data_IF_048554260904
#
_entry.id   IF_048554260904
#
_cell.length_a   1.000
_cell.length_b   1.000
_cell.length_c   1.000
_cell.angle_alpha   90.00
_cell.angle_beta   90.00
_cell.angle_gamma   90.00
#
_symmetry.space_group_name_H-M   'P 1'
#
loop_
_entity.id
_entity.type
_entity.pdbx_description
1 polymer ?
#
# COMPACT_ATOMS: atom_id res chain seq x y z
N UNK A 1 0.62 -0.90 7.63
CA UNK A 1 1.18 0.38 8.62
C UNK A 1 2.46 0.71 7.89
N UNK A 2 3.73 -0.53 8.28
CA UNK A 2 5.08 0.07 7.96
C UNK A 2 4.82 0.73 5.88
N UNK A 3 4.44 -0.26 5.78
CA UNK A 3 4.58 0.28 3.88
C UNK A 3 4.17 1.86 3.98
N UNK A 4 2.98 2.11 4.24
CA UNK A 4 1.81 3.44 4.53
C UNK A 4 2.64 4.13 5.25
N UNK A 5 3.05 4.20 6.16
CA UNK A 5 4.04 4.99 6.75
C UNK A 5 5.40 5.48 6.45
N UNK A 6 6.00 4.65 5.14
CA UNK A 6 7.01 4.62 4.54
C UNK A 6 6.90 5.52 4.02
N UNK A 7 5.25 5.06 3.38
CA UNK A 7 5.31 6.26 1.29
C UNK A 7 4.82 7.45 2.38
N UNK A 8 3.95 7.89 3.21
CA UNK A 8 4.16 8.88 3.81
C UNK A 8 5.14 9.97 4.60
N UNK A 9 6.36 9.48 4.94
CA UNK A 9 7.69 9.62 4.84
C UNK A 9 7.92 10.02 3.73
N UNK A 10 8.22 9.93 3.00
CA UNK A 10 8.55 9.88 1.46
C UNK A 10 8.09 11.34 1.08
N UNK A 11 6.58 11.30 1.35
CA UNK A 11 5.52 12.60 0.89
C UNK A 11 6.35 13.64 1.72
N UNK A 12 6.38 13.61 2.48
CA UNK A 12 6.73 14.58 3.35
C UNK A 12 8.09 15.13 2.85
N UNK A 13 9.30 14.34 2.67
CA UNK A 13 10.42 14.05 2.19
C UNK A 13 10.54 14.91 1.36
N UNK A 14 9.74 14.55 0.05
CA UNK A 14 9.15 15.51 -1.16
C UNK A 14 8.50 17.04 -0.97
N UNK A 15 8.05 17.27 0.33
CA UNK A 15 7.04 18.75 0.04
C UNK A 15 5.66 18.45 -0.08
N UNK A 16 5.20 17.39 -0.28
CA UNK A 16 3.72 16.85 -0.55
C UNK A 16 3.18 16.77 0.44
N UNK A 17 2.96 18.18 1.37
CA UNK A 17 2.47 18.24 2.81
C UNK A 17 0.81 17.65 2.43
N UNK A 18 -0.29 18.50 1.69
CA UNK A 18 -1.24 18.00 1.65
C UNK A 18 -1.53 16.78 0.88
N UNK A 19 -0.70 15.90 0.14
CA UNK A 19 -1.01 14.12 0.38
C UNK A 19 -0.74 13.55 1.36
N UNK A 20 0.74 14.39 2.51
CA UNK A 20 0.94 13.46 3.11
C UNK A 20 -0.59 13.62 4.05
N UNK A 21 -1.08 14.98 4.34
CA UNK A 21 -2.24 14.73 5.11
C UNK A 21 -3.46 14.53 5.02
N UNK A 22 -3.39 13.84 3.82
CA UNK A 22 -4.75 12.97 2.96
C UNK A 22 -4.28 11.75 3.60
N UNK A 23 -3.38 11.07 3.42
CA UNK A 23 -2.99 9.95 3.86
C UNK A 23 -3.30 9.31 5.46
N UNK A 24 -2.55 10.88 5.82
CA UNK A 24 -2.76 9.90 7.31
C UNK A 24 -3.93 10.25 7.93
N UNK A 25 -4.87 10.90 7.25
CA UNK A 25 -6.33 10.73 7.57
C UNK A 25 -7.19 9.68 6.99
N UNK A 26 -7.15 9.18 6.08
CA UNK A 26 -7.35 8.42 5.24
C UNK A 26 -7.27 7.12 6.04
N UNK A 27 -6.34 6.86 6.53
CA UNK A 27 -5.06 6.00 6.97
C UNK A 27 -5.86 6.21 8.85
N UNK A 28 -5.76 6.87 9.13
CA UNK A 28 -6.70 6.96 10.75
C UNK A 28 -8.17 6.58 10.97
N UNK A 29 -8.80 6.47 9.28
CA UNK A 29 -10.12 6.39 9.32
C UNK A 29 -10.25 4.88 8.57
N UNK A 30 -9.69 4.42 7.87
CA UNK A 30 -9.61 3.12 7.94
C UNK A 30 -8.95 2.34 9.04
N UNK A 31 -7.97 2.91 9.80
CA UNK A 31 -8.12 2.03 11.61
C UNK A 31 -9.30 2.42 12.10
N UNK A 32 -9.87 3.16 12.08
CA UNK A 32 -11.44 3.32 12.97
C UNK A 32 -11.96 2.50 12.16
N UNK A 33 -12.05 2.08 11.35
CA UNK A 33 -13.53 1.34 10.90
C UNK A 33 -12.89 -0.65 10.46
N UNK A 34 -11.68 -0.55 10.30
CA UNK A 34 -11.28 -1.33 10.42
C UNK A 34 -11.10 -2.61 12.28
N UNK A 35 -11.03 -1.20 13.16
CA UNK A 35 -11.17 -1.65 14.85
C UNK A 35 -12.74 -1.97 14.97
N UNK A 36 -14.02 -1.10 14.69
CA UNK A 36 -15.40 -1.21 14.77
C UNK A 36 -15.97 -2.31 13.81
N UNK A 37 -15.59 -2.88 12.63
CA UNK A 37 -15.48 -3.89 12.22
C UNK A 37 -15.15 -4.97 12.40
N UNK A 38 -14.29 -4.94 13.50
CA UNK A 38 -13.49 -5.91 13.74
C UNK A 38 -14.33 -7.49 14.12
N UNK A 39 -15.60 -7.11 14.77
CA UNK A 39 -16.48 -7.74 15.15
C UNK A 39 -17.14 -8.97 13.76
N UNK A 40 -16.70 -8.39 12.64
CA UNK A 40 -17.95 -9.23 11.33
C UNK A 40 -16.37 -9.88 10.92
N UNK A 41 -15.20 -9.41 11.56
CA UNK A 41 -13.63 -10.13 10.10
C UNK A 41 -14.16 -11.76 9.93
N UNK A 42 -14.39 -12.70 10.92
CA UNK A 42 -14.67 -13.97 10.46
C UNK A 42 -15.14 -13.82 9.20
N UNK A 43 -16.96 -13.26 9.25
CA UNK A 43 -18.04 -13.47 7.91
C UNK A 43 -17.19 -12.74 6.77
N UNK A 44 -16.47 -11.70 7.22
CA UNK A 44 -15.19 -10.81 5.94
C UNK A 44 -14.57 -12.56 5.35
N UNK A 45 -13.74 -12.99 5.90
CA UNK A 45 -13.34 -13.78 5.33
C UNK A 45 -13.87 -15.01 5.14
N UNK A 46 -14.72 -15.41 5.24
CA UNK A 46 -15.42 -16.97 4.88
C UNK A 46 -16.23 -16.24 3.25
N UNK A 47 -16.77 -14.89 3.74
CA UNK A 47 -17.35 -14.15 1.67
C UNK A 47 -16.02 -13.97 0.65
N UNK A 48 -14.62 -13.73 1.08
CA UNK A 48 -13.76 -13.24 0.60
C UNK A 48 -13.27 -14.59 0.16
N UNK A 49 -13.00 -15.75 1.26
CA UNK A 49 -13.02 -17.26 0.05
C UNK A 49 -14.42 -18.16 -0.72
N UNK A 50 -15.31 -17.67 -0.35
CA UNK A 50 -16.45 -17.88 -1.47
C UNK A 50 -16.39 -17.06 -2.79
N UNK A 51 -15.96 -15.84 -2.57
CA UNK A 51 -15.69 -14.82 -3.97
C UNK A 51 -14.54 -15.48 -4.92
N UNK A 52 -15.20 -15.77 -5.95
CA UNK A 52 -14.39 -15.86 -7.42
C UNK A 52 -13.04 -15.06 -7.19
N UNK A 53 -12.13 -15.13 -7.66
CA UNK A 53 -10.90 -14.27 -7.63
C UNK A 53 -10.61 -14.04 -9.05
N UNK A 54 -11.39 -13.31 -9.90
CA UNK A 54 -11.73 -12.84 -11.03
C UNK A 54 -9.87 -11.87 -11.38
N UNK A 55 -9.11 -12.80 -12.10
CA UNK A 55 -7.94 -11.66 -12.69
C UNK A 55 -8.42 -10.81 -13.39
N UNK A 56 -7.91 -9.72 -12.84
CA UNK A 56 -7.70 -8.99 -13.43
C UNK A 56 -6.93 -8.87 -15.14
N UNK A 57 -7.73 -8.40 -16.53
CA UNK A 57 -7.25 -8.72 -17.50
C UNK A 57 -6.22 -6.99 -17.38
N UNK A 58 -4.89 -7.10 -18.46
CA UNK A 58 -4.14 -6.11 -18.63
C UNK A 58 -4.44 -4.58 -19.27
N UNK A 59 -5.96 -5.12 -19.63
CA UNK A 59 -6.84 -4.19 -20.45
C UNK A 59 -7.67 -3.36 -19.53
N UNK A 60 -8.00 -4.06 -18.47
CA UNK A 60 -8.43 -3.14 -17.08
C UNK A 60 -7.52 -2.04 -16.80
N UNK A 61 -6.79 -2.84 -16.13
CA UNK A 61 -5.58 -1.83 -16.17
C UNK A 61 -5.27 -0.73 -16.59
N UNK A 62 -5.32 -0.84 -17.97
CA UNK A 62 -5.02 0.48 -19.25
C UNK A 62 -6.31 1.28 -19.13
N UNK A 63 -7.46 0.56 -19.06
CA UNK A 63 -8.64 1.61 -18.96
C UNK A 63 -8.85 2.37 -17.42
N UNK A 64 -8.41 1.54 -16.27
CA UNK A 64 -8.61 2.31 -15.10
C UNK A 64 -7.44 3.34 -14.86
N UNK A 65 -6.36 3.50 -15.47
CA UNK A 65 -5.44 4.23 -15.66
C UNK A 65 -5.99 5.41 -16.56
N UNK A 66 -6.16 5.32 -17.33
CA UNK A 66 -6.68 6.23 -18.88
C UNK A 66 -8.01 7.01 -17.36
N UNK A 67 -9.07 6.33 -17.32
CA UNK A 67 -9.86 7.04 -16.34
C UNK A 67 -9.84 7.67 -14.88
N UNK A 68 -9.04 7.14 -14.82
CA UNK A 68 -8.26 8.05 -13.60
C UNK A 68 -7.52 9.17 -13.78
N UNK A 69 -6.11 9.32 -14.80
CA UNK A 69 -5.90 10.28 -15.55
C UNK A 69 -7.10 11.44 -15.60
N UNK A 70 -8.15 11.03 -16.48
CA UNK A 70 -8.78 11.93 -17.52
C UNK A 70 -9.84 12.57 -16.21
N UNK A 71 -10.06 11.82 -14.64
CA UNK A 71 -10.38 12.43 -13.49
C UNK A 71 -9.62 13.45 -13.09
N UNK A 72 -8.09 13.15 -13.06
CA UNK A 72 -7.08 14.17 -12.39
C UNK A 72 -6.62 15.46 -13.18
N UNK A 73 -6.84 15.67 -14.56
CA UNK A 73 -6.86 16.37 -15.00
C UNK A 73 -7.67 17.63 -15.54
N UNK A 74 -8.82 17.84 -14.66
CA UNK A 74 -9.93 18.75 -14.32
C UNK A 74 -9.24 19.15 -12.86
N UNK A 75 -9.04 18.59 -12.00
CA UNK A 75 -8.57 19.06 -10.92
C UNK A 75 -7.34 19.76 -11.02
N UNK A 76 -6.25 19.27 -11.89
CA UNK A 76 -5.15 19.91 -11.66
C UNK A 76 -5.29 21.88 -12.35
N UNK A 77 -6.24 21.94 -13.05
CA UNK A 77 -7.10 23.04 -13.79
C UNK A 77 -7.57 23.85 -12.71
N UNK A 78 -8.29 23.68 -11.50
CA UNK A 78 -9.02 23.63 -10.56
C UNK A 78 -7.88 24.48 -9.38
N UNK A 79 -6.74 23.90 -9.11
CA UNK A 79 -5.61 23.70 -7.90
C UNK A 79 -4.62 22.97 -8.77
N UNK A 80 -3.21 23.96 -9.07
CA UNK A 80 -2.46 23.40 -9.86
C UNK A 80 -1.82 22.17 -8.55
N UNK A 81 -0.97 21.26 -9.50
CA UNK A 81 -0.60 19.99 -8.55
C UNK A 81 0.85 20.54 -8.16
N UNK A 82 1.23 20.59 -7.20
CA UNK A 82 2.79 20.60 -6.75
C UNK A 82 3.64 20.06 -7.19
N UNK A 83 3.88 18.96 -7.87
CA UNK A 83 4.40 18.32 -8.84
C UNK A 83 3.95 17.31 -10.00
N UNK A 84 4.96 16.83 -10.38
CA UNK A 84 4.90 15.40 -11.52
C UNK A 84 4.45 13.98 -10.38
N UNK A 85 4.88 14.13 -9.72
CA UNK A 85 5.14 13.02 -8.61
C UNK A 85 4.19 12.87 -7.78
N UNK A 86 3.31 14.60 -7.37
CA UNK A 86 2.25 14.53 -6.94
C UNK A 86 0.57 14.13 -7.55
N UNK A 87 0.94 14.17 -8.97
CA UNK A 87 0.24 13.73 -10.17
C UNK A 87 -0.07 12.28 -10.30
N UNK A 88 1.14 11.61 -10.07
CA UNK A 88 1.13 10.38 -10.55
C UNK A 88 0.71 9.42 -9.20
N UNK A 89 0.78 9.96 -7.95
CA UNK A 89 0.53 8.97 -6.56
C UNK A 89 -1.25 9.57 -7.09
N UNK A 90 -1.70 10.73 -6.95
CA UNK A 90 -3.16 10.43 -6.93
C UNK A 90 -3.86 9.77 -8.46
N UNK A 91 -3.28 9.77 -9.30
CA UNK A 91 -3.39 8.75 -10.74
C UNK A 91 -3.39 7.46 -9.78
N UNK A 92 -2.17 6.65 -9.39
CA UNK A 92 -2.40 5.41 -9.01
C UNK A 92 -3.30 5.42 -7.49
N UNK A 93 -3.45 6.30 -7.14
CA UNK A 93 -4.90 6.44 -5.54
C UNK A 93 -6.10 5.79 -6.69
N UNK A 94 -6.29 6.99 -7.70
CA UNK A 94 -7.96 6.73 -8.05
C UNK A 94 -8.04 5.24 -8.77
N UNK A 95 -6.58 4.94 -9.73
CA UNK A 95 -6.36 3.94 -10.72
C UNK A 95 -6.83 2.27 -9.77
N UNK A 96 -6.34 2.43 -8.45
CA UNK A 96 -6.29 1.58 -7.11
C UNK A 96 -8.18 1.07 -7.08
N UNK A 97 -8.81 2.46 -7.02
CA UNK A 97 -10.11 2.48 -6.16
C UNK A 97 -11.02 2.57 -7.59
N UNK A 98 -10.67 2.83 -8.78
CA UNK A 98 -11.50 1.98 -9.77
C UNK A 98 -11.31 0.91 -10.24
N UNK A 99 -10.52 0.14 -9.94
CA UNK A 99 -10.04 -0.86 -10.42
C UNK A 99 -11.54 -2.26 -10.17
N UNK A 100 -11.38 -2.66 -8.87
CA UNK A 100 -12.88 -3.69 -8.63
C UNK A 100 -13.98 -3.04 -9.04
N UNK A 101 -14.23 -1.53 -9.78
CA UNK A 101 -15.60 -1.80 -10.46
C UNK A 101 -15.33 -2.19 -11.72
N UNK A 102 -14.24 -2.27 -12.37
CA UNK A 102 -14.04 -2.59 -14.05
C UNK A 102 -13.93 -3.81 -13.77
N UNK A 103 -13.29 -4.99 -13.07
CA UNK A 103 -12.97 -6.28 -13.46
C UNK A 103 -14.32 -6.98 -13.19
N UNK A 104 -15.23 -6.81 -12.05
CA UNK A 104 -16.54 -7.65 -12.12
C UNK A 104 -17.80 -7.02 -13.06
N UNK A 105 -18.26 -7.98 -14.37
CA UNK A 105 -19.12 -7.95 -14.81
C UNK A 105 -20.07 -8.39 -13.95
N UNK A 106 -21.34 -7.55 -14.15
CA UNK A 106 -22.27 -8.18 -13.33
C UNK A 106 -23.39 -7.07 -13.27
N UNK A 107 -24.52 -7.29 -13.20
CA UNK A 107 -25.66 -6.47 -13.37
C UNK A 107 -25.93 -5.34 -12.42
N UNK A 108 -25.44 -5.00 -11.23
CA UNK A 108 -24.41 -4.03 -10.41
C UNK A 108 -23.42 -3.15 -11.04
N UNK A 109 -22.56 -3.62 -11.89
CA UNK A 109 -21.97 -2.64 -12.83
C UNK A 109 -21.73 -1.48 -12.64
N UNK A 110 -22.88 -0.71 -13.61
CA UNK A 110 -23.20 0.57 -13.36
C UNK A 110 -23.24 1.41 -11.53
N UNK A 111 -24.03 0.76 -11.17
CA UNK A 111 -23.99 1.43 -10.03
C UNK A 111 -22.47 1.36 -9.13
N UNK A 112 -21.89 0.32 -9.47
CA UNK A 112 -20.49 0.09 -8.66
C UNK A 112 -19.32 1.50 -9.23
N UNK A 113 -19.59 1.07 -10.90
CA UNK A 113 -18.96 2.73 -11.32
C UNK A 113 -19.35 3.89 -10.85
N UNK A 114 -20.47 4.05 -11.22
CA UNK A 114 -20.77 5.18 -10.68
C UNK A 114 -20.43 5.49 -8.88
N UNK A 115 -20.71 4.75 -7.84
CA UNK A 115 -19.83 5.03 -6.51
C UNK A 115 -18.39 5.11 -6.72
N UNK A 116 -17.74 4.27 -7.52
CA UNK A 116 -15.84 4.45 -7.45
C UNK A 116 -15.76 5.56 -8.22
N UNK A 117 -16.43 6.06 -9.02
CA UNK A 117 -16.32 7.22 -9.57
C UNK A 117 -16.64 8.39 -8.35
N UNK A 118 -17.90 8.17 -7.81
CA UNK A 118 -17.92 9.25 -6.73
C UNK A 118 -16.65 9.08 -5.58
N UNK A 119 -16.47 8.34 -5.42
CA UNK A 119 -15.69 8.52 -4.46
C UNK A 119 -14.13 8.65 -4.70
N UNK A 120 -13.92 8.60 -6.05
CA UNK A 120 -12.72 9.41 -7.22
C UNK A 120 -12.96 10.66 -6.72
N UNK A 121 -14.19 11.00 -7.07
CA UNK A 121 -14.47 12.79 -6.98
C UNK A 121 -14.25 13.09 -5.42
N UNK A 122 -14.65 12.51 -5.06
CA UNK A 122 -14.58 12.74 -3.34
C UNK A 122 -13.37 13.03 -2.89
N UNK A 123 -12.29 12.41 -3.36
CA UNK A 123 -11.14 11.89 -3.05
C UNK A 123 -10.02 12.97 -3.70
N UNK A 124 -10.55 13.47 -4.98
CA UNK A 124 -9.53 14.88 -5.40
C UNK A 124 -10.31 15.86 -5.21
N UNK A 125 -11.56 16.34 -4.15
CA UNK A 125 -12.29 17.34 -4.01
C UNK A 125 -11.33 17.07 -2.59
N UNK A 126 -11.45 16.45 -1.71
CA UNK A 126 -10.80 16.37 -0.59
C UNK A 126 -9.45 17.13 -0.35
N UNK A 127 -8.64 16.54 -1.85
CA UNK A 127 -7.14 16.71 -2.18
C UNK A 127 -7.53 18.52 -2.15
N UNK A 128 -8.16 18.90 -3.32
CA UNK A 128 -8.19 20.40 -3.38
C UNK A 128 -8.34 21.09 -2.10
N UNK A 129 -9.58 20.55 -2.07
CA UNK A 129 -9.71 21.62 -0.48
C UNK A 129 -8.88 21.78 0.45
N UNK A 130 -7.76 20.50 0.98
CA UNK A 130 -7.30 20.48 1.60
C UNK A 130 -5.93 21.35 1.30
N UNK A 131 -5.36 21.67 -0.54
CA UNK A 131 -4.82 22.24 -0.74
C UNK A 131 -5.19 23.83 -0.63
N UNK A 132 -5.57 23.96 -0.75
CA UNK A 132 -6.63 25.63 -0.74
C UNK A 132 -6.46 25.90 0.41
N UNK A 133 -6.94 24.75 2.36
CA UNK A 133 -6.78 25.38 3.30
C UNK A 133 -5.38 25.59 3.45
N UNK A 134 -4.52 24.70 3.00
CA UNK A 134 -3.18 25.20 3.45
C UNK A 134 -2.00 25.87 2.55
N UNK A 135 -2.54 26.54 1.92
CA UNK A 135 -1.55 27.62 0.66
C UNK A 135 -1.12 28.78 1.35
N UNK A 136 -1.30 28.90 3.11
CA UNK A 136 -1.31 29.74 3.23
C UNK A 136 -0.61 29.73 4.33
N UNK A 137 -0.40 28.16 5.19
CA UNK A 137 0.26 27.40 5.82
C UNK A 137 1.44 27.03 5.85
N UNK A 138 1.45 26.18 4.25
CA UNK A 138 2.63 25.20 3.85
C UNK A 138 3.55 26.39 3.11
N UNK A 139 4.49 25.55 4.04
CA UNK A 139 6.02 25.85 3.05
C UNK A 139 5.68 26.24 1.57
N UNK A 140 6.42 27.33 1.27
CA UNK A 140 6.77 27.55 -0.10
C UNK A 140 7.83 26.15 -0.71
N UNK A 141 7.03 25.58 -1.61
CA UNK A 141 7.83 24.03 -1.80
C UNK A 141 8.90 24.36 -3.32
N UNK A 142 10.02 24.32 -2.47
CA UNK A 142 11.72 25.02 -3.43
C UNK A 142 11.24 24.27 -4.38
N UNK A 143 11.37 24.25 -5.61
CA UNK A 143 11.40 24.17 -7.08
C UNK A 143 12.18 22.64 -7.34
N UNK A 144 11.56 21.79 -6.89
CA UNK A 144 12.68 20.21 -6.72
C UNK A 144 13.30 20.49 -8.55
N UNK A 145 14.46 19.88 -8.42
CA UNK A 145 15.12 19.88 -9.96
C UNK A 145 14.00 18.72 -10.99
N UNK A 146 13.93 19.03 -11.98
CA UNK A 146 12.55 18.66 -12.83
C UNK A 146 13.12 16.97 -12.71
N UNK A 147 14.70 17.04 -12.72
CA UNK A 147 15.53 15.46 -12.70
C UNK A 147 14.98 14.38 -11.54
N UNK A 148 14.59 15.78 -10.23
CA UNK A 148 14.59 14.65 -9.32
C UNK A 148 12.62 14.38 -8.97
N UNK A 149 12.32 15.16 -9.76
CA UNK A 149 10.66 15.00 -9.52
C UNK A 149 10.35 13.86 -10.85
N UNK A 150 11.10 14.01 -11.75
CA UNK A 150 10.91 12.53 -12.90
C UNK A 150 11.80 10.89 -12.40
N UNK A 151 12.51 11.50 -11.50
CA UNK A 151 12.89 9.95 -11.24
C UNK A 151 12.17 9.31 -9.58
N UNK A 152 11.66 9.99 -8.36
CA UNK A 152 10.89 9.77 -8.08
C UNK A 152 9.17 9.48 -8.43
N UNK A 153 8.81 10.30 -9.40
CA UNK A 153 7.64 9.81 -10.32
C UNK A 153 8.06 8.69 -10.67
N UNK A 154 8.94 8.10 -11.36
CA UNK A 154 9.59 6.52 -11.87
C UNK A 154 9.55 5.58 -10.81
N UNK A 155 10.45 5.90 -9.73
CA UNK A 155 9.74 5.10 -8.67
C UNK A 155 9.22 4.83 -8.08
N UNK A 156 8.24 5.87 -8.06
CA UNK A 156 6.44 5.54 -7.61
C UNK A 156 5.42 4.06 -8.43
N UNK A 157 5.60 4.52 -9.57
CA UNK A 157 5.14 3.81 -10.78
C UNK A 157 5.76 2.42 -10.19
N UNK A 158 7.25 2.64 -11.01
CA UNK A 158 7.98 1.17 -10.42
C UNK A 158 7.18 0.28 -9.52
N UNK A 159 7.34 0.95 -7.86
CA UNK A 159 6.75 0.27 -7.09
C UNK A 159 5.56 0.12 -6.95
N UNK A 160 4.59 0.33 -7.61
CA UNK A 160 3.32 0.86 -7.96
C UNK A 160 2.85 -0.53 -9.04
N UNK A 161 4.23 -0.75 -10.40
CA UNK A 161 4.08 -2.03 -10.44
C UNK A 161 4.73 -3.10 -10.57
N UNK A 162 5.21 -3.44 -9.43
CA UNK A 162 5.82 -4.42 -8.51
C UNK A 162 4.98 -5.17 -7.89
N UNK A 163 4.11 -3.76 -7.19
CA UNK A 163 3.26 -4.08 -6.37
C UNK A 163 1.54 -5.21 -6.87
N UNK A 164 1.39 -4.28 -8.23
CA UNK A 164 0.39 -5.46 -9.69
C UNK A 164 1.47 -6.35 -9.68
N UNK A 165 2.29 -6.57 -10.08
CA UNK A 165 2.87 -7.83 -10.51
C UNK A 165 2.82 -8.97 -9.07
N UNK A 166 3.23 -8.71 -7.95
CA UNK A 166 3.38 -9.71 -6.67
C UNK A 166 1.63 -10.31 -6.62
N UNK A 167 0.75 -9.17 -6.68
CA UNK A 167 -0.15 -9.35 -5.88
C UNK A 167 -0.94 -10.43 -7.25
N UNK A 168 -0.75 -9.99 -8.79
CA UNK A 168 -1.64 -11.21 -9.10
C UNK A 168 -0.48 -11.77 -9.89
N UNK A 169 0.78 -11.97 -10.30
CA UNK A 169 1.39 -12.82 -11.33
C UNK A 169 2.28 -13.44 -10.37
N UNK A 170 2.26 -13.57 -8.82
CA UNK A 170 2.72 -14.73 -7.94
C UNK A 170 3.67 -15.90 -8.84
N UNK A 171 2.74 -16.66 -9.51
CA UNK A 171 3.08 -17.74 -10.19
C UNK A 171 4.41 -17.85 -11.22
N UNK A 172 4.51 -16.51 -11.62
CA UNK A 172 6.44 -16.86 -12.35
C UNK A 172 6.79 -16.87 -11.29
N UNK A 173 8.16 -17.35 -11.63
CA UNK A 173 9.71 -17.97 -10.63
C UNK A 173 10.13 -17.06 -10.56
N UNK A 174 10.26 -15.83 -11.14
CA UNK A 174 11.48 -14.58 -10.77
C UNK A 174 10.36 -13.40 -10.08
N UNK A 175 9.24 -13.51 -10.10
CA UNK A 175 8.39 -12.72 -9.26
C UNK A 175 8.17 -13.34 -7.80
N UNK A 176 8.26 -14.52 -7.77
CA UNK A 176 7.89 -15.41 -6.22
C UNK A 176 9.10 -15.06 -5.97
N UNK A 177 10.40 -15.35 -6.52
CA UNK A 177 11.64 -15.12 -5.65
C UNK A 177 11.27 -14.05 -5.09
N UNK A 178 11.42 -12.66 -5.96
CA UNK A 178 11.21 -11.49 -5.12
C UNK A 178 10.02 -11.36 -4.05
N UNK A 179 9.08 -12.13 -4.33
CA UNK A 179 7.92 -12.00 -3.43
C UNK A 179 9.04 -12.60 -1.94
N UNK A 180 9.07 -13.95 -1.94
CA UNK A 180 10.24 -14.56 -1.21
C UNK A 180 10.62 -13.59 -0.33
N UNK A 181 12.11 -13.05 -1.02
CA UNK A 181 13.14 -12.38 -0.57
C UNK A 181 12.62 -10.96 0.00
N UNK A 182 11.48 -10.18 -0.48
CA UNK A 182 11.05 -9.22 0.26
C UNK A 182 10.26 -9.57 1.47
N UNK A 183 9.15 -10.61 1.38
CA UNK A 183 9.03 -11.04 2.36
C UNK A 183 9.46 -11.13 3.76
N UNK A 184 10.68 -12.02 3.58
CA UNK A 184 12.10 -12.53 4.50
C UNK A 184 12.61 -10.97 5.09
N UNK A 185 12.01 -9.85 4.45
CA UNK A 185 12.41 -8.78 4.62
C UNK A 185 13.96 -8.50 3.88
N UNK A 186 14.52 -9.04 3.15
CA UNK A 186 15.78 -9.07 2.42
C UNK A 186 16.87 -10.14 3.17
N UNK A 187 16.50 -10.83 4.15
CA UNK A 187 17.16 -11.09 5.27
C UNK A 187 17.54 -10.01 6.42
N UNK A 188 17.39 -8.80 6.23
CA UNK A 188 17.74 -8.06 7.52
C UNK A 188 17.98 -8.62 8.76
N UNK A 189 16.36 -8.85 8.85
CA UNK A 189 16.98 -9.83 10.46
C UNK A 189 18.08 -10.81 11.05
N UNK A 190 18.27 -11.70 10.08
CA UNK A 190 19.56 -12.75 10.11
C UNK A 190 20.79 -11.47 10.11
N UNK A 191 20.73 -10.93 9.43
CA UNK A 191 22.39 -10.53 9.17
C UNK A 191 22.07 -9.13 10.81
N UNK A 192 21.11 -8.41 11.15
CA UNK A 192 20.98 -7.70 12.54
C UNK A 192 21.20 -8.55 13.65
N UNK A 193 20.60 -10.11 13.77
CA UNK A 193 21.31 -11.29 14.32
C UNK A 193 22.11 -11.36 14.43
N UNK A 194 23.36 -11.56 13.80
CA UNK A 194 24.37 -12.25 13.34
C UNK A 194 25.55 -10.92 13.58
N UNK A 195 25.31 -9.56 13.44
CA UNK A 195 25.74 -8.87 14.02
C UNK A 195 25.60 -8.70 15.37
N UNK A 196 24.47 -8.73 16.26
CA UNK A 196 24.08 -8.19 17.64
C UNK A 196 24.87 -10.03 17.97
N UNK A 197 24.41 -10.82 17.98
CA UNK A 197 25.61 -12.14 18.13
C UNK A 197 27.12 -12.01 18.52
N UNK A 198 27.48 -11.21 17.45
CA UNK A 198 29.18 -10.65 17.49
C UNK A 198 29.60 -9.86 18.18
N UNK A 199 28.69 -8.85 18.45
CA UNK A 199 28.71 -7.94 19.48
C UNK A 199 28.71 -8.44 21.36
N UNK A 200 27.52 -9.40 20.83
CA UNK A 200 26.85 -9.69 22.61
C UNK A 200 27.10 -11.42 22.08
N UNK A 201 28.25 -11.92 22.40
CA UNK A 201 28.24 -13.39 22.33
C UNK A 201 27.33 -13.93 23.05
N UNK A 202 26.10 -14.88 22.98
CA UNK A 202 25.26 -15.32 23.71
C UNK A 202 26.44 -17.06 24.45
N UNK A 203 26.53 -16.93 25.53
CA UNK A 203 26.69 -18.36 26.05
C UNK A 203 26.31 -19.15 26.64
N UNK A 204 25.90 -19.71 26.06
CA UNK A 204 24.66 -20.77 26.25
C UNK A 204 25.33 -21.41 27.47
N UNK A 205 24.57 -21.52 28.64
CA UNK A 205 24.64 -22.32 29.74
C UNK A 205 24.62 -23.59 28.98
N UNK A 206 25.40 -24.68 29.22
CA UNK A 206 25.39 -26.57 28.89
C UNK A 206 23.91 -26.57 29.20
N UNK A 207 23.29 -27.14 28.58
CA UNK A 207 22.40 -27.53 28.86
C UNK A 207 22.14 -29.29 29.98
N UNK A 208 21.81 -28.72 31.32
CA UNK A 208 22.31 -29.56 32.12
C UNK A 208 21.50 -30.68 32.00
N UNK A 209 22.27 -32.21 31.86
CA UNK A 209 22.25 -33.52 30.91
C UNK A 209 20.54 -34.05 31.19
N UNK A 210 19.85 -34.27 30.21
CA UNK A 210 18.58 -34.59 31.00
C UNK A 210 18.65 -35.92 31.75
N UNK A 211 18.36 -35.86 32.96
CA UNK A 211 18.37 -36.88 34.25
C UNK A 211 17.31 -37.51 33.55
N UNK A 212 17.60 -39.09 33.20
CA UNK A 212 17.07 -40.12 32.87
C UNK A 212 15.74 -40.42 33.99
N UNK A 213 14.37 -39.76 32.67
CA UNK A 213 13.18 -40.30 33.69
C UNK A 213 13.07 -41.51 33.70
N UNK A 214 13.52 -42.26 34.47
CA UNK A 214 13.60 -44.20 34.80
C UNK A 214 11.53 -44.03 34.75
N UNK A 215 11.48 -44.63 33.76
CA UNK A 215 10.80 -46.06 33.37
C UNK A 215 10.30 -46.58 34.90
N UNK A 216 8.93 -46.41 35.50
CA UNK A 216 8.59 -46.43 36.64
C UNK A 216 7.28 -46.59 36.79
N UNK A 217 6.13 -46.67 35.61
CA UNK A 217 4.64 -46.66 35.91
C UNK A 217 4.53 -47.90 34.52
N UNK A 218 4.41 -48.60 35.41
CA UNK A 218 4.31 -50.14 34.86
C UNK A 218 4.23 -50.77 36.21
N UNK A 219 3.33 -51.50 36.87
CA UNK A 219 2.65 -52.26 38.13
C UNK A 219 2.33 -50.78 38.96
N UNK A 220 1.01 -50.74 39.00
CA UNK A 220 -0.48 -51.49 39.43
C UNK A 220 -1.86 -51.22 39.88
#
# INVERSE_FOLDING_TARGET
TIAQMGLMLVEIALGLYTLALLHLLAHSCYKAYAFLHSGNAVNHYLAAQLAEQTEPDTRHWLIALLAASLLVWPAHQIVPLASLSSAVLLVLAVTVLLMPSLTRADSRRPLRLILAVAYGVGLLALYCIGKYLLQNIAPTTGVLSMLADIFTSLVFAGLFVMAVLLRYHSRHRAVNRVFIWLNAGGYLDEWATRVTLKIWPYHNKTAAKASKLSQAECLK
#
